data_IF_850452742146
#
_entry.id   IF_850452742146
#
_cell.length_a   1.000
_cell.length_b   1.000
_cell.length_c   1.000
_cell.angle_alpha   90.00
_cell.angle_beta   90.00
_cell.angle_gamma   90.00
#
_symmetry.space_group_name_H-M   'P 1'
#
loop_
_entity.id
_entity.type
_entity.pdbx_description
1 polymer ?
#
# COMPACT_ATOMS: atom_id res chain seq x y z
N UNK A 1 -16.86 -21.97 -18.84
CA UNK A 1 -15.53 -21.68 -18.05
C UNK A 1 -15.81 -20.78 -16.79
N UNK A 2 -16.03 -20.53 -15.81
CA UNK A 2 -16.13 -20.11 -14.35
C UNK A 2 -15.28 -19.19 -14.49
N UNK A 3 -14.96 -18.15 -14.19
CA UNK A 3 -13.73 -16.28 -14.56
C UNK A 3 -13.33 -16.69 -12.62
N UNK A 4 -11.82 -17.70 -12.85
CA UNK A 4 -10.75 -17.62 -11.81
C UNK A 4 -10.64 -16.15 -11.64
N UNK A 5 -11.73 -15.85 -10.73
CA UNK A 5 -11.13 -14.75 -9.57
C UNK A 5 -10.51 -15.09 -8.06
N UNK A 6 -9.65 -13.70 -8.31
CA UNK A 6 -8.47 -14.09 -6.65
C UNK A 6 -9.49 -14.35 -5.76
N UNK A 7 -9.71 -14.86 -4.90
CA UNK A 7 -9.94 -14.83 -3.45
C UNK A 7 -9.57 -13.64 -2.83
N UNK A 8 -10.52 -12.75 -2.14
CA UNK A 8 -10.22 -11.86 -1.22
C UNK A 8 -10.41 -11.93 0.10
N UNK A 9 -9.93 -11.02 1.38
CA UNK A 9 -9.58 -11.17 1.97
C UNK A 9 -11.19 -10.04 2.67
N UNK A 10 -11.99 -11.15 3.87
CA UNK A 10 -13.15 -10.07 4.75
C UNK A 10 -12.41 -9.05 5.27
N UNK A 11 -13.10 -8.13 5.97
CA UNK A 11 -12.68 -7.63 7.09
C UNK A 11 -12.21 -7.98 8.70
N UNK A 12 -12.33 -8.83 8.41
CA UNK A 12 -12.21 -10.00 10.31
C UNK A 12 -10.91 -10.70 9.67
N UNK A 13 -10.59 -10.70 8.13
CA UNK A 13 -9.36 -11.41 7.81
C UNK A 13 -8.17 -10.38 7.92
N UNK A 14 -8.42 -9.00 7.11
CA UNK A 14 -7.39 -8.27 7.61
C UNK A 14 -7.01 -7.45 8.66
N UNK A 15 -8.29 -7.43 9.39
CA UNK A 15 -7.69 -7.38 11.10
C UNK A 15 -7.07 -8.53 11.89
N UNK A 16 -7.12 -9.64 11.74
CA UNK A 16 -6.24 -10.68 11.88
C UNK A 16 -5.15 -10.89 11.37
N UNK A 17 -5.05 -10.29 10.04
CA UNK A 17 -3.60 -10.52 9.40
C UNK A 17 -2.41 -9.25 9.77
N UNK A 18 -3.29 -8.03 10.00
CA UNK A 18 -2.60 -7.04 10.57
C UNK A 18 -1.83 -7.48 12.11
N UNK A 19 -2.79 -8.41 12.61
CA UNK A 19 -2.59 -8.78 14.31
C UNK A 19 -1.76 -9.45 14.38
N UNK A 20 -1.67 -10.14 13.53
CA UNK A 20 -0.59 -11.28 13.43
C UNK A 20 0.89 -10.27 13.07
N UNK A 21 0.89 -9.76 11.97
CA UNK A 21 2.05 -8.95 11.14
C UNK A 21 2.37 -7.89 12.72
N UNK A 22 2.01 -7.52 13.64
CA UNK A 22 2.17 -7.07 14.57
C UNK A 22 2.89 -7.41 15.76
N UNK A 23 2.36 -8.96 15.91
CA UNK A 23 3.27 -9.97 16.55
C UNK A 23 3.97 -10.70 16.09
N UNK A 24 4.63 -11.12 15.33
CA UNK A 24 5.57 -11.98 14.42
C UNK A 24 6.59 -11.12 13.26
N UNK A 25 5.84 -9.76 13.06
CA UNK A 25 7.43 -9.27 12.07
C UNK A 25 8.61 -8.75 12.47
N UNK A 26 9.40 -9.04 11.34
CA UNK A 26 10.45 -7.94 12.47
C UNK A 26 10.52 -6.71 12.08
N UNK A 27 9.68 -6.24 11.42
CA UNK A 27 9.56 -4.44 11.24
C UNK A 27 8.07 -4.33 10.66
N UNK A 28 7.47 -4.08 11.98
CA UNK A 28 5.64 -4.22 12.25
C UNK A 28 5.29 -3.13 11.50
N UNK A 29 5.66 -2.13 11.89
CA UNK A 29 5.06 -0.65 11.58
C UNK A 29 5.44 -1.14 10.02
N UNK A 30 6.68 -0.78 9.34
CA UNK A 30 6.78 -0.51 7.96
C UNK A 30 5.60 -1.85 6.76
N UNK A 31 5.95 -3.36 7.67
CA UNK A 31 5.26 -4.16 7.28
C UNK A 31 3.55 -3.86 7.13
N UNK A 32 3.25 -3.37 8.75
CA UNK A 32 1.42 -2.92 8.63
C UNK A 32 1.30 -1.94 7.87
N UNK A 33 2.20 -0.94 7.39
CA UNK A 33 1.94 -0.25 6.63
C UNK A 33 2.12 -0.41 5.15
N UNK A 34 2.85 -1.26 4.24
CA UNK A 34 3.15 -1.78 3.23
C UNK A 34 1.27 -2.64 2.83
N UNK A 35 0.55 -3.09 4.00
CA UNK A 35 -0.42 -3.84 3.90
C UNK A 35 -1.66 -3.33 3.67
N UNK A 36 -1.58 -1.66 4.32
CA UNK A 36 -2.49 -0.97 4.30
C UNK A 36 -2.37 -0.06 3.34
N UNK A 37 -1.23 -0.09 2.47
CA UNK A 37 -1.13 0.88 1.77
C UNK A 37 -2.03 -0.14 0.02
N UNK A 38 -1.84 -1.54 0.11
CA UNK A 38 -2.35 -2.06 -1.10
C UNK A 38 -3.71 -2.61 -0.81
N UNK A 39 -4.27 -2.03 0.50
CA UNK A 39 -5.65 -2.82 0.73
C UNK A 39 -6.71 -1.48 1.03
N UNK A 40 -6.03 -0.42 1.47
CA UNK A 40 -7.01 0.86 1.75
C UNK A 40 -6.91 1.84 0.19
N UNK A 41 -5.67 1.69 -0.43
CA UNK A 41 -5.28 3.10 -1.38
C UNK A 41 -5.30 2.04 -2.72
N UNK A 42 -5.26 0.24 -2.68
CA UNK A 42 -5.07 0.06 -3.57
C UNK A 42 -3.39 -0.05 -4.61
N UNK A 43 -2.78 0.31 -4.27
CA UNK A 43 -1.66 0.78 -5.01
C UNK A 43 -1.20 -0.81 -4.88
N UNK A 44 -0.42 -1.11 -6.37
CA UNK A 44 0.27 -2.00 -6.44
C UNK A 44 1.79 -2.15 -6.01
N UNK A 45 2.09 -3.49 -5.61
CA UNK A 45 3.30 -3.56 -4.78
C UNK A 45 4.67 -3.09 -5.14
N UNK A 46 4.79 -3.09 -6.58
CA UNK A 46 5.36 -2.57 -6.92
C UNK A 46 5.58 -0.45 -6.84
N UNK A 47 4.50 -0.36 -6.99
CA UNK A 47 4.06 1.19 -7.02
C UNK A 47 4.85 1.50 -5.10
N UNK A 48 4.07 0.70 -4.13
CA UNK A 48 4.44 0.40 -3.05
C UNK A 48 5.94 0.65 -2.49
N UNK A 49 6.83 -0.61 -3.52
CA UNK A 49 8.44 -0.87 -3.37
C UNK A 49 8.85 0.56 -4.10
N UNK A 50 8.50 1.47 -4.43
CA UNK A 50 9.26 2.86 -5.45
C UNK A 50 8.70 4.15 -4.28
N UNK A 51 8.01 4.18 -3.81
CA UNK A 51 7.43 5.12 -2.60
C UNK A 51 8.26 6.07 -1.84
N UNK A 52 8.29 7.06 -2.24
CA UNK A 52 9.08 7.80 -1.51
C UNK A 52 8.87 9.01 -0.94
N UNK A 53 9.44 9.58 0.31
CA UNK A 53 8.98 10.37 1.57
C UNK A 53 8.12 11.78 1.04
N UNK A 54 9.35 12.02 -0.43
CA UNK A 54 8.87 13.53 -0.99
C UNK A 54 7.43 12.93 -1.45
N UNK A 55 6.91 12.03 -1.88
CA UNK A 55 5.84 11.97 -2.57
C UNK A 55 4.39 12.07 -1.76
N UNK A 56 5.06 11.70 -0.04
CA UNK A 56 3.90 11.50 0.44
C UNK A 56 4.29 12.87 1.95
N UNK A 57 5.40 13.48 1.60
CA UNK A 57 5.49 14.40 2.34
C UNK A 57 5.56 16.05 1.71
N UNK A 58 5.43 17.11 2.06
CA UNK A 58 5.79 18.14 1.21
C UNK A 58 7.11 18.56 1.89
N UNK A 59 7.83 19.52 1.42
CA UNK A 59 9.27 19.76 2.21
C UNK A 59 9.28 20.46 3.69
N UNK A 60 8.57 20.68 4.22
CA UNK A 60 8.32 21.35 5.74
C UNK A 60 8.07 20.25 6.43
N UNK A 61 7.69 19.29 6.23
CA UNK A 61 7.47 17.97 6.73
C UNK A 61 5.92 17.67 7.13
N UNK A 62 5.14 18.52 6.13
CA UNK A 62 3.45 18.16 6.67
C UNK A 62 2.90 17.39 5.91
N UNK A 63 2.52 16.74 5.90
CA UNK A 63 1.55 15.68 4.93
C UNK A 63 0.52 16.59 3.71
N UNK A 64 1.40 15.61 2.43
CA UNK A 64 0.34 16.08 1.87
C UNK A 64 -0.95 15.70 1.88
N UNK A 65 -2.12 16.88 1.45
CA UNK A 65 -3.69 16.25 1.20
C UNK A 65 -4.01 15.25 0.37
N UNK A 66 -3.38 15.41 -0.74
CA UNK A 66 -3.23 14.18 -1.82
C UNK A 66 -1.79 13.84 -1.99
N UNK A 67 -1.81 12.43 -2.35
CA UNK A 67 -0.66 12.01 -2.81
C UNK A 67 -0.82 11.29 -4.56
N UNK A 68 0.09 12.13 -5.23
CA UNK A 68 -0.23 11.26 -6.13
C UNK A 68 1.28 10.91 -6.81
N UNK A 69 1.01 9.65 -7.32
CA UNK A 69 1.67 8.69 -7.82
C UNK A 69 2.38 8.95 -9.05
N UNK A 70 3.76 9.21 -9.67
CA UNK A 70 4.46 9.54 -10.03
C UNK A 70 4.52 8.32 -11.57
N UNK A 71 4.33 8.84 -12.46
CA UNK A 71 4.08 8.07 -13.57
C UNK A 71 5.30 6.53 -13.90
N UNK A 72 6.55 7.48 -13.69
CA UNK A 72 7.34 6.74 -13.65
C UNK A 72 7.44 5.37 -12.95
N UNK A 73 6.71 5.56 -12.06
CA UNK A 73 6.12 4.14 -10.77
C UNK A 73 5.42 3.25 -11.24
N UNK A 74 4.11 3.71 -12.00
CA UNK A 74 3.14 3.28 -12.07
C UNK A 74 3.09 2.34 -13.25
N UNK A 75 2.26 1.17 -13.30
CA UNK A 75 2.02 0.18 -14.39
C UNK A 75 1.30 1.18 -15.53
N UNK A 76 2.37 1.01 -17.18
CA UNK A 76 1.99 1.87 -18.10
C UNK A 76 2.21 2.93 -17.80
N UNK A 77 2.77 3.63 -17.54
CA UNK A 77 3.59 4.89 -17.35
C UNK A 77 2.59 6.44 -17.09
N UNK A 78 1.42 5.86 -16.66
CA UNK A 78 0.44 6.62 -16.51
C UNK A 78 0.27 7.50 -15.08
N UNK A 79 0.56 8.49 -14.26
CA UNK A 79 0.60 8.94 -13.20
C UNK A 79 -1.14 9.01 -13.26
N UNK A 80 -1.41 8.69 -11.15
CA UNK A 80 -2.72 8.66 -10.99
C UNK A 80 -3.00 9.04 -9.75
#
# INVERSE_FOLDING_TARGET
MEPKRAKTLTPSQIRHLLRVTDATSRYPERDTLVLLLGFTCGMRVSEIAQLEVADVLLPSGRLREEVHLRGAITKGSKAR
#
